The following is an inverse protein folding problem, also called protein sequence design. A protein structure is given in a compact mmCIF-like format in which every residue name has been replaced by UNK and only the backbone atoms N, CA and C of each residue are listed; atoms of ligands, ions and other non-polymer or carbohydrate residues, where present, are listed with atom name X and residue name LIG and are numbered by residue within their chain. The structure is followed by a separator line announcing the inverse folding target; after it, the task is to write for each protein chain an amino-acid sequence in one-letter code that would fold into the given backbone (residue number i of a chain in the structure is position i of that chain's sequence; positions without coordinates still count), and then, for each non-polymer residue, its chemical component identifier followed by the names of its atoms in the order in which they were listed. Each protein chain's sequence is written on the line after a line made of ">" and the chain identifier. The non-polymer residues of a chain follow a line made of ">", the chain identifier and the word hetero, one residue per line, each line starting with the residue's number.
data_IF_335302182744
#
_entry.id   IF_335302182744
#
_cell.length_a   1.000
_cell.length_b   1.000
_cell.length_c   1.000
_cell.angle_alpha   90.00
_cell.angle_beta   90.00
_cell.angle_gamma   90.00
#
_symmetry.space_group_name_H-M   'P 1'
#
loop_
_entity.id
_entity.type
_entity.pdbx_description
1 polymer ?
#
# COMPACT_ATOMS: atom_id res chain seq x y z
N UNK A 1 -8.06 -6.84 -12.78
CA UNK A 1 -8.87 -5.84 -13.01
C UNK A 1 -9.20 -5.33 -14.38
N UNK A 2 -8.21 -4.82 -15.06
CA UNK A 2 -8.05 -4.68 -16.70
C UNK A 2 -8.94 -5.12 -17.66
N UNK A 3 -9.31 -6.33 -17.39
CA UNK A 3 -10.24 -7.47 -18.52
C UNK A 3 -11.55 -7.24 -18.07
N UNK A 4 -12.23 -6.38 -16.80
CA UNK A 4 -13.37 -6.15 -16.26
C UNK A 4 -13.86 -5.02 -16.59
N UNK A 5 -13.88 -4.31 -17.95
CA UNK A 5 -13.95 -3.14 -18.39
C UNK A 5 -15.20 -2.10 -17.36
N UNK A 6 -16.34 -2.61 -17.14
CA UNK A 6 -16.78 -1.55 -15.64
C UNK A 6 -16.22 -1.01 -14.63
N UNK A 7 -15.52 -2.36 -14.04
CA UNK A 7 -14.68 -2.30 -12.85
C UNK A 7 -13.15 -1.35 -13.21
N UNK A 8 -12.66 -1.73 -14.32
CA UNK A 8 -11.56 -0.67 -14.63
C UNK A 8 -12.02 0.22 -15.01
N UNK A 9 -12.94 1.01 -15.29
CA UNK A 9 -13.03 2.32 -16.08
C UNK A 9 -14.13 3.24 -14.92
N UNK A 10 -14.39 2.38 -13.66
CA UNK A 10 -14.51 2.78 -12.21
C UNK A 10 -13.37 3.00 -11.31
N UNK A 11 -12.27 2.02 -11.34
CA UNK A 11 -11.15 1.72 -10.52
C UNK A 11 -10.91 3.52 -11.38
N UNK A 12 -10.29 4.06 -12.68
CA UNK A 12 -9.53 5.12 -13.44
C UNK A 12 -10.21 6.47 -12.95
N UNK A 13 -11.51 6.45 -12.61
CA UNK A 13 -12.30 7.49 -12.71
C UNK A 13 -11.87 7.54 -10.94
N UNK A 14 -12.26 7.07 -10.27
CA UNK A 14 -12.17 6.85 -9.06
C UNK A 14 -10.99 7.32 -8.23
N UNK A 15 -10.00 6.71 -8.97
CA UNK A 15 -8.62 7.16 -8.70
C UNK A 15 -8.34 8.74 -8.97
N UNK A 16 -8.96 9.05 -9.96
CA UNK A 16 -8.71 10.23 -10.76
C UNK A 16 -9.81 11.65 -9.82
N UNK A 17 -10.96 11.07 -9.17
CA UNK A 17 -11.25 11.95 -8.88
C UNK A 17 -10.97 12.53 -7.65
N UNK A 18 -10.33 11.04 -6.56
CA UNK A 18 -9.63 11.21 -5.39
C UNK A 18 -8.34 12.47 -5.61
N UNK A 19 -8.04 11.57 -7.03
CA UNK A 19 -6.34 13.06 -6.70
C UNK A 19 -6.66 14.14 -7.32
N UNK A 20 -7.78 14.65 -7.50
CA UNK A 20 -8.24 15.97 -8.12
C UNK A 20 -9.18 16.79 -6.74
N UNK A 21 -9.38 16.03 -6.04
CA UNK A 21 -9.89 16.49 -4.87
C UNK A 21 -9.07 17.74 -4.12
N UNK A 22 -9.44 18.29 -3.45
CA UNK A 22 -8.51 19.70 -3.40
C UNK A 22 -7.59 19.37 -1.97
N UNK A 23 -6.78 19.62 -1.92
CA UNK A 23 -5.37 18.64 -1.04
C UNK A 23 -5.52 19.20 0.17
N UNK A 24 -6.43 20.50 0.64
CA UNK A 24 -7.02 21.05 2.22
C UNK A 24 -8.18 19.76 2.44
N UNK A 25 -9.07 18.94 1.69
CA UNK A 25 -10.26 18.14 2.07
C UNK A 25 -9.25 16.78 2.82
N UNK A 26 -9.37 16.48 3.70
CA UNK A 26 -9.18 15.49 4.78
C UNK A 26 -8.80 14.39 4.23
N UNK A 27 -10.13 13.37 3.27
CA UNK A 27 -10.21 12.73 2.45
C UNK A 27 -9.40 12.29 1.04
N UNK A 28 -8.83 13.79 0.46
CA UNK A 28 -8.02 14.12 -0.64
C UNK A 28 -6.51 12.76 -0.99
N UNK A 29 -6.26 12.85 -2.03
CA UNK A 29 -5.21 12.21 -2.32
C UNK A 29 -3.86 12.50 -1.39
N UNK A 30 -3.91 14.01 -1.39
CA UNK A 30 -2.82 14.43 -0.62
C UNK A 30 -2.86 14.28 0.63
N UNK A 31 -4.17 14.33 1.49
CA UNK A 31 -4.11 14.22 3.05
C UNK A 31 -4.17 12.34 3.37
N UNK A 32 -4.72 11.63 2.54
CA UNK A 32 -4.79 10.52 2.98
C UNK A 32 -3.23 9.90 2.65
N UNK A 33 -2.85 9.81 1.76
CA UNK A 33 -1.04 9.56 1.19
C UNK A 33 -0.35 10.59 1.74
N UNK A 34 -0.52 11.48 2.73
CA UNK A 34 0.49 12.01 3.67
C UNK A 34 0.22 11.32 4.73
N UNK A 35 -0.81 10.40 5.78
CA UNK A 35 -0.29 10.00 6.82
C UNK A 35 0.94 9.48 6.97
N UNK A 36 1.01 8.70 5.76
CA UNK A 36 2.42 7.58 5.92
C UNK A 36 3.66 8.48 6.14
N UNK A 37 3.57 10.02 5.82
CA UNK A 37 5.33 10.25 5.78
C UNK A 37 5.04 11.98 6.07
N UNK A 38 5.74 12.75 5.08
CA UNK A 38 5.21 14.02 4.80
C UNK A 38 4.08 14.57 4.80
N UNK A 39 3.44 15.44 4.88
CA UNK A 39 3.55 15.90 6.18
C UNK A 39 3.49 15.92 7.34
N UNK A 40 4.58 15.90 8.20
CA UNK A 40 4.24 16.07 9.59
C UNK A 40 2.87 16.52 10.64
N UNK A 41 1.86 16.31 10.09
CA UNK A 41 1.18 17.21 10.65
C UNK A 41 -0.36 15.94 11.35
N UNK A 42 -0.87 16.54 12.13
CA UNK A 42 -2.35 15.97 12.47
C UNK A 42 -3.40 15.59 11.81
N UNK A 43 -3.13 13.90 11.95
CA UNK A 43 -4.70 13.58 10.24
C UNK A 43 -5.95 13.46 11.42
N UNK A 44 -6.85 13.95 11.17
CA UNK A 44 -8.26 13.49 12.01
C UNK A 44 -8.46 13.80 13.26
N UNK A 45 -7.51 15.06 14.01
CA UNK A 45 -7.75 15.18 15.01
C UNK A 45 -6.50 14.37 16.19
N UNK A 46 -5.58 13.32 15.41
CA UNK A 46 -4.64 12.82 16.30
C UNK A 46 -3.58 13.48 16.11
N UNK A 47 -2.91 14.37 17.51
CA UNK A 47 -1.91 15.46 17.54
C UNK A 47 -0.85 14.61 17.70
N UNK A 48 0.28 15.10 17.40
CA UNK A 48 1.76 14.64 17.98
C UNK A 48 2.02 14.31 18.88
N UNK A 49 2.65 13.35 19.18
CA UNK A 49 3.11 12.53 20.35
C UNK A 49 4.46 13.49 21.03
N UNK A 50 4.25 14.65 21.67
CA UNK A 50 5.98 15.15 21.71
C UNK A 50 7.18 14.45 22.38
N UNK A 51 6.79 13.31 22.81
CA UNK A 51 7.80 12.09 23.09
C UNK A 51 8.43 11.64 22.00
N UNK A 52 7.35 11.34 21.20
CA UNK A 52 7.56 10.87 19.91
C UNK A 52 8.63 10.73 18.90
N UNK A 53 9.39 10.54 17.81
CA UNK A 53 9.79 11.14 16.82
C UNK A 53 8.76 11.81 15.83
N UNK A 54 9.65 13.48 14.93
CA UNK A 54 9.20 14.01 14.16
C UNK A 54 9.40 12.94 12.97
N UNK A 55 7.85 12.54 12.81
CA UNK A 55 8.34 11.35 11.35
C UNK A 55 6.85 11.30 11.01
N UNK A 56 6.26 10.31 9.85
CA UNK A 56 4.84 10.45 9.25
C UNK A 56 4.74 8.80 10.60
N UNK A 57 2.95 8.72 10.16
CA UNK A 57 2.10 7.76 10.97
C UNK A 57 2.82 6.45 11.00
N UNK A 58 3.43 5.91 9.53
CA UNK A 58 3.29 4.51 9.52
C UNK A 58 4.63 4.23 10.04
N UNK A 59 4.30 2.36 10.96
CA UNK A 59 5.44 2.09 11.66
C UNK A 59 6.34 1.06 10.46
N UNK A 60 7.80 1.24 10.52
CA UNK A 60 8.52 0.46 9.67
C UNK A 60 9.46 -0.40 10.86
N UNK A 61 10.26 -1.35 10.49
CA UNK A 61 11.15 -1.73 11.40
C UNK A 61 10.21 -2.11 12.70
N UNK A 62 9.49 -2.85 12.37
CA UNK A 62 8.08 -2.42 13.43
C UNK A 62 7.41 -3.88 13.14
N UNK A 63 6.88 -4.55 14.43
CA UNK A 63 5.88 -5.83 14.51
C UNK A 63 4.13 -5.53 14.10
N UNK A 64 4.40 -4.10 13.86
CA UNK A 64 2.61 -3.31 13.46
C UNK A 64 2.76 -2.93 11.85
N UNK A 65 3.82 -3.43 11.42
CA UNK A 65 4.11 -2.97 9.75
C UNK A 65 2.81 -3.57 9.41
N UNK A 66 2.35 -4.98 9.42
CA UNK A 66 1.41 -5.32 8.24
C UNK A 66 0.31 -5.01 8.64
N UNK A 67 -0.35 -4.98 9.86
CA UNK A 67 -1.33 -4.79 10.15
C UNK A 67 -1.82 -3.09 10.70
N UNK A 68 -0.70 -1.91 10.28
CA UNK A 68 -1.22 -0.60 10.45
C UNK A 68 -1.52 -0.66 8.66
N UNK A 69 -0.35 -1.42 7.83
CA UNK A 69 -1.12 -1.16 6.55
C UNK A 69 -1.78 -1.46 6.16
N UNK A 70 -2.16 -2.39 6.53
CA UNK A 70 -3.57 -3.01 6.23
C UNK A 70 -5.02 -2.44 6.32
N UNK A 71 -4.70 -1.69 7.86
CA UNK A 71 -5.79 -0.66 7.81
C UNK A 71 -5.71 0.86 6.94
N UNK A 72 -4.71 1.08 7.06
CA UNK A 72 -4.23 2.03 5.61
C UNK A 72 -4.81 1.69 4.27
N UNK A 73 -5.00 0.39 4.03
CA UNK A 73 -5.26 0.41 2.86
C UNK A 73 -7.15 -0.16 2.88
N UNK A 74 -7.40 -0.03 3.87
CA UNK A 74 -9.37 -0.25 4.18
C UNK A 74 -9.56 1.46 4.11
N UNK A 75 -8.83 2.09 4.70
CA UNK A 75 -9.02 3.93 4.37
C UNK A 75 -8.79 3.82 2.65
N UNK A 76 -8.46 3.51 2.24
CA UNK A 76 -8.18 4.06 0.68
C UNK A 76 -9.16 3.88 -0.04
N UNK A 77 -9.62 2.37 0.37
CA UNK A 77 -10.65 1.31 -0.50
C UNK A 77 -11.55 1.96 -0.11
N UNK A 78 -12.13 2.58 1.06
CA UNK A 78 -13.61 2.91 1.60
C UNK A 78 -13.46 3.98 0.83
N UNK A 79 -12.27 4.95 0.60
CA UNK A 79 -13.01 6.43 -0.02
C UNK A 79 -12.67 5.92 -1.49
N UNK A 80 -12.06 5.64 -2.24
CA UNK A 80 -12.10 4.93 -3.41
C UNK A 80 -13.61 4.77 -3.98
N UNK A 81 -13.93 3.42 -3.37
CA UNK A 81 -15.18 2.83 -3.35
C UNK A 81 -16.81 3.94 -3.30
N UNK A 82 -16.47 4.92 -1.91
CA UNK A 82 -17.27 5.65 -2.38
C UNK A 82 -17.10 6.79 -3.49
N UNK A 83 -15.94 7.01 -4.40
CA UNK A 83 -16.24 7.62 -5.78
C UNK A 83 -17.02 6.92 -6.81
N UNK A 84 -16.34 5.52 -6.16
CA UNK A 84 -16.94 4.54 -7.61
C UNK A 84 -18.54 4.37 -7.50
N UNK A 85 -19.16 4.62 -6.46
CA UNK A 85 -20.41 4.31 -6.13
C UNK A 85 -21.07 5.63 -6.88
N UNK A 86 -20.32 7.07 -6.65
CA UNK A 86 -21.04 8.23 -6.67
C UNK A 86 -20.96 7.88 -8.39
N UNK A 87 -20.20 7.90 -9.10
CA UNK A 87 -19.62 7.35 -10.11
C UNK A 87 -20.92 6.69 -11.44
N UNK A 88 -20.56 5.51 -10.64
CA UNK A 88 -21.46 4.39 -11.19
C UNK A 88 -23.08 4.67 -11.36
N UNK A 89 -23.74 5.31 -10.31
CA UNK A 89 -24.88 6.37 -10.87
C UNK A 89 -25.06 7.23 -12.12
N UNK A 90 -24.01 7.63 -12.03
CA UNK A 90 -24.08 8.59 -13.79
C UNK A 90 -24.04 7.79 -14.67
N UNK A 91 -23.55 6.31 -14.74
CA UNK A 91 -24.20 5.63 -15.79
C UNK A 91 -25.14 5.15 -16.49
N UNK A 92 -26.17 5.09 -15.26
CA UNK A 92 -27.84 4.49 -15.44
C UNK A 92 -27.64 3.39 -15.64
N UNK A 93 -26.22 2.23 -15.49
CA UNK A 93 -26.74 0.91 -16.06
C UNK A 93 -26.71 0.07 -14.55
N UNK A 94 -26.96 -1.14 -14.37
CA UNK A 94 -27.07 -1.95 -13.53
C UNK A 94 -25.73 -2.77 -13.69
N UNK A 95 -25.40 -3.03 -14.45
CA UNK A 95 -23.71 -4.22 -14.62
C UNK A 95 -22.34 -2.73 -14.04
N UNK A 96 -22.77 -1.32 -14.10
CA UNK A 96 -21.72 -0.34 -13.63
C UNK A 96 -22.03 -0.21 -12.01
N UNK A 97 -23.64 0.14 -11.30
CA UNK A 97 -23.51 0.15 -10.28
C UNK A 97 -23.21 -1.57 -9.30
N UNK A 98 -23.35 -2.69 -10.14
CA UNK A 98 -22.83 -3.92 -9.71
C UNK A 98 -21.36 -4.08 -9.41
N UNK A 99 -20.56 -3.45 -10.64
CA UNK A 99 -19.61 -3.76 -10.46
C UNK A 99 -18.45 -2.39 -9.17
N UNK A 100 -19.53 -1.48 -9.04
CA UNK A 100 -19.13 -0.74 -7.59
C UNK A 100 -19.51 -1.46 -6.35
N UNK A 101 -20.51 -1.76 -6.20
CA UNK A 101 -21.32 -2.75 -5.39
C UNK A 101 -19.56 -3.87 -4.70
N UNK A 102 -19.38 -4.47 -5.55
CA UNK A 102 -18.15 -5.14 -5.73
C UNK A 102 -16.73 -4.56 -5.72
N UNK A 103 -16.88 -3.20 -5.77
CA UNK A 103 -15.43 -2.37 -5.94
C UNK A 103 -14.24 -2.77 -4.96
N UNK A 104 -12.84 -3.82 -5.52
CA UNK A 104 -12.06 -3.74 -4.38
C UNK A 104 -10.56 -2.93 -5.27
N UNK A 105 -9.91 -2.54 -4.29
CA UNK A 105 -8.37 -1.90 -5.38
C UNK A 105 -7.38 -3.13 -5.75
N UNK A 106 -6.98 -2.87 -6.59
CA UNK A 106 -6.41 -4.46 -7.18
C UNK A 106 -4.72 -4.18 -6.91
N UNK A 107 -4.19 -5.74 -6.25
CA UNK A 107 -3.01 -5.97 -6.09
C UNK A 107 -1.69 -6.05 -7.01
N UNK A 108 -0.30 -5.76 -7.40
CA UNK A 108 0.53 -6.32 -8.39
C UNK A 108 1.57 -7.24 -7.37
N UNK A 109 1.57 -8.51 -8.03
CA UNK A 109 2.21 -9.52 -7.47
C UNK A 109 3.57 -9.54 -8.02
N UNK A 110 4.07 -8.50 -7.30
CA UNK A 110 6.04 -8.31 -7.90
C UNK A 110 6.47 -9.59 -7.22
N UNK A 111 6.65 -10.61 -5.92
CA UNK A 111 6.69 -11.63 -6.11
C UNK A 111 6.89 -12.48 -7.00
N UNK A 112 5.81 -12.41 -7.58
CA UNK A 112 5.91 -13.51 -9.00
C UNK A 112 6.01 -13.33 -10.30
N UNK A 113 5.85 -11.82 -10.52
CA UNK A 113 6.18 -10.90 -11.53
C UNK A 113 6.86 -9.73 -11.25
N UNK A 114 8.41 -9.91 -11.36
CA UNK A 114 9.17 -9.14 -10.64
C UNK A 114 9.30 -7.76 -11.61
N UNK A 115 8.33 -7.55 -12.63
CA UNK A 115 8.11 -6.38 -13.24
C UNK A 115 7.52 -5.41 -13.19
N UNK A 116 7.30 -4.19 -13.54
CA UNK A 116 6.15 -3.30 -13.09
C UNK A 116 4.84 -3.22 -13.79
N UNK A 117 3.45 -3.33 -13.74
CA UNK A 117 2.56 -3.68 -14.69
C UNK A 117 2.84 -2.55 -15.95
N UNK A 118 2.78 -2.91 -16.95
CA UNK A 118 2.75 -1.89 -18.32
C UNK A 118 2.03 -0.68 -18.42
N UNK A 119 0.91 -0.74 -17.75
CA UNK A 119 -0.87 -0.05 -17.12
C UNK A 119 -0.03 1.52 -15.89
N UNK A 120 0.82 0.92 -15.62
CA UNK A 120 1.48 1.92 -14.30
C UNK A 120 2.41 3.39 -15.24
N UNK A 121 2.76 2.52 -16.35
CA UNK A 121 3.84 3.23 -17.30
C UNK A 121 3.51 3.89 -18.37
N UNK A 122 1.93 4.18 -18.84
CA UNK A 122 1.96 4.61 -19.79
C UNK A 122 0.60 6.15 -19.83
N UNK A 123 0.71 6.72 -20.53
CA UNK A 123 0.28 8.21 -19.90
C UNK A 123 -1.20 8.52 -19.98
N UNK A 124 -1.54 7.50 -21.10
CA UNK A 124 -3.17 7.17 -21.57
C UNK A 124 -3.78 6.12 -21.33
N UNK A 125 -5.09 5.86 -20.87
CA UNK A 125 -5.83 4.80 -20.60
C UNK A 125 -7.24 4.60 -21.35
N UNK A 126 -7.45 3.88 -21.85
CA UNK A 126 -9.01 3.94 -22.70
C UNK A 126 -9.79 3.32 -21.57
N UNK A 127 -11.14 3.71 -21.35
CA UNK A 127 -12.03 3.51 -20.66
C UNK A 127 -13.13 4.06 -20.94
N UNK A 128 -14.15 3.51 -20.74
CA UNK A 128 -15.85 3.77 -20.87
C UNK A 128 -16.20 4.65 -19.73
N UNK A 129 -16.98 5.87 -20.12
CA UNK A 129 -17.96 6.64 -19.58
C UNK A 129 -18.87 6.87 -19.93
N UNK A 130 -20.43 7.46 -19.18
CA UNK A 130 -21.46 7.95 -19.35
C UNK A 130 -21.70 8.23 -20.79
N UNK A 131 -20.72 8.92 -21.38
CA UNK A 131 -20.54 9.38 -22.68
C UNK A 131 -19.71 8.49 -23.73
N UNK A 132 -19.66 7.21 -23.40
CA UNK A 132 -19.02 6.51 -24.10
C UNK A 132 -17.18 6.69 -24.31
N UNK A 133 -16.65 5.67 -24.64
CA UNK A 133 -15.64 5.35 -25.02
C UNK A 133 -14.65 6.84 -25.07
N UNK A 134 -13.53 6.35 -24.37
CA UNK A 134 -12.65 7.84 -24.05
C UNK A 134 -11.32 7.98 -23.29
N UNK A 135 -10.55 8.31 -24.04
CA UNK A 135 -8.83 8.18 -23.85
C UNK A 135 -8.45 9.43 -22.70
N UNK A 136 -8.20 8.53 -21.78
CA UNK A 136 -8.22 9.86 -20.36
C UNK A 136 -6.68 9.47 -19.51
N UNK A 137 -6.59 10.89 -19.37
CA UNK A 137 -4.91 10.49 -18.63
C UNK A 137 -4.61 9.52 -17.97
N UNK A 138 -3.49 8.62 -17.53
CA UNK A 138 -4.00 7.84 -16.09
C UNK A 138 -3.26 8.07 -14.78
N UNK A 139 -3.87 8.41 -13.86
CA UNK A 139 -3.63 8.76 -12.87
C UNK A 139 -3.02 7.38 -11.75
N UNK A 140 -2.68 6.48 -12.66
CA UNK A 140 -1.46 5.67 -12.25
C UNK A 140 -0.10 5.90 -12.41
N UNK A 141 -0.12 6.96 -13.63
CA UNK A 141 1.42 7.05 -13.81
C UNK A 141 2.11 7.92 -12.86
N UNK A 142 1.65 9.26 -12.01
CA UNK A 142 1.90 9.71 -11.23
C UNK A 142 1.46 10.43 -10.71
N UNK A 143 1.21 10.74 -9.07
CA UNK A 143 0.36 11.87 -8.63
C UNK A 143 1.24 13.33 -9.13
N UNK A 144 0.15 14.35 -9.20
CA UNK A 144 0.54 15.84 -9.60
C UNK A 144 0.22 16.56 -8.52
N UNK A 145 1.15 17.04 -7.62
CA UNK A 145 0.78 18.30 -6.76
C UNK A 145 -0.10 19.21 -6.91
N UNK A 146 -1.22 19.71 -6.21
CA UNK A 146 -1.76 20.77 -7.06
C UNK A 146 -1.37 22.06 -6.58
N UNK A 147 -0.52 21.76 -4.99
CA UNK A 147 0.26 23.10 -4.94
C UNK A 147 1.89 22.97 -4.94
N UNK A 148 1.99 24.08 -6.05
CA UNK A 148 3.71 23.97 -6.10
C UNK A 148 3.77 25.47 -6.29
N UNK A 149 5.33 25.86 -5.80
CA UNK A 149 6.54 24.59 -4.86
C UNK A 149 5.70 24.60 -3.94
N UNK A 150 5.78 23.10 -3.52
CA UNK A 150 5.88 22.58 -1.88
C UNK A 150 6.13 23.58 -1.07
N UNK A 151 5.08 23.99 0.35
CA UNK A 151 5.17 24.32 1.30
C UNK A 151 6.76 24.30 1.80
N UNK A 152 7.74 25.02 2.51
CA UNK A 152 8.69 24.93 2.74
C UNK A 152 8.63 24.10 4.08
N UNK A 153 7.98 24.63 4.96
CA UNK A 153 7.68 24.15 6.02
C UNK A 153 7.43 23.04 6.78
N UNK A 154 6.69 22.64 5.69
CA UNK A 154 5.44 21.48 5.69
C UNK A 154 6.42 19.97 4.49
N UNK A 155 7.47 20.82 3.70
CA UNK A 155 8.40 19.88 3.20
C UNK A 155 9.47 20.51 2.74
N UNK A 156 10.61 20.69 3.93
CA UNK A 156 11.73 21.40 3.92
C UNK A 156 12.48 21.00 2.89
N UNK A 157 13.63 21.94 2.45
CA UNK A 157 14.32 21.63 0.99
C UNK A 157 15.94 20.72 1.86
N UNK A 158 16.31 20.06 1.09
CA UNK A 158 17.89 19.87 1.19
C UNK A 158 18.08 18.50 2.54
N UNK A 159 16.94 18.04 2.83
CA UNK A 159 17.17 17.38 4.21
C UNK A 159 17.96 16.31 3.59
N UNK A 160 19.31 15.47 4.05
CA UNK A 160 19.96 14.75 3.41
C UNK A 160 19.35 13.51 2.71
N UNK A 161 18.63 13.01 3.13
CA UNK A 161 17.99 11.68 2.75
C UNK A 161 16.57 11.72 1.67
N UNK A 162 16.27 12.96 2.44
CA UNK A 162 14.31 13.29 1.02
C UNK A 162 15.37 14.09 0.02
N UNK A 163 16.03 14.05 -0.41
CA UNK A 163 16.79 14.10 -2.59
C UNK A 163 16.77 15.96 -2.16
N UNK A 164 16.30 15.77 -4.01
CA UNK A 164 15.26 16.85 -4.77
C UNK A 164 13.98 16.86 -5.11
N UNK A 165 13.47 16.06 -3.90
CA UNK A 165 12.00 15.88 -4.00
C UNK A 165 11.02 17.08 -4.14
N UNK A 166 11.08 17.78 -3.75
CA UNK A 166 10.51 19.13 -3.28
C UNK A 166 10.67 19.64 -4.65
N UNK A 167 11.68 19.48 -5.73
CA UNK A 167 11.64 20.01 -6.74
C UNK A 167 11.07 19.83 -7.55
N UNK A 168 10.66 18.33 -7.53
CA UNK A 168 9.55 18.00 -8.40
C UNK A 168 7.98 18.48 -8.25
N UNK A 169 7.55 18.63 -9.22
CA UNK A 169 5.67 19.07 -9.10
C UNK A 169 4.76 17.60 -9.26
N UNK A 170 5.47 16.65 -10.01
CA UNK A 170 4.81 15.11 -9.82
C UNK A 170 5.72 14.04 -9.30
N UNK A 171 4.86 13.15 -8.95
CA UNK A 171 5.74 11.61 -8.48
C UNK A 171 6.37 11.56 -9.94
N UNK A 172 8.02 11.29 -9.39
CA UNK A 172 8.45 10.37 -10.34
C UNK A 172 9.20 9.18 -9.54
N UNK A 173 9.82 8.22 -10.64
CA UNK A 173 9.97 6.92 -10.25
C UNK A 173 11.58 6.40 -10.72
N UNK A 174 12.55 6.25 -9.92
CA UNK A 174 13.93 5.89 -10.61
C UNK A 174 14.04 7.40 -11.36
N UNK A 175 14.30 8.63 -11.06
CA UNK A 175 14.82 9.55 -11.93
C UNK A 175 16.11 9.73 -12.48
N UNK A 176 16.03 9.99 -14.08
CA UNK A 176 17.33 10.08 -14.41
C UNK A 176 17.03 11.43 -15.05
N UNK A 177 17.98 12.50 -14.74
CA UNK A 177 17.57 13.87 -14.87
C UNK A 177 16.04 14.60 -14.47
N UNK A 178 15.97 13.97 -13.75
CA UNK A 178 14.31 14.65 -13.15
C UNK A 178 12.93 14.10 -13.70
N UNK A 179 13.62 12.51 -14.97
CA UNK A 179 12.61 11.99 -15.63
C UNK A 179 12.60 10.10 -15.40
N UNK A 180 11.60 9.81 -14.59
CA UNK A 180 11.16 8.52 -14.13
C UNK A 180 11.80 7.87 -15.64
N UNK A 181 12.77 6.63 -15.02
CA UNK A 181 13.23 5.95 -16.11
C UNK A 181 12.77 4.09 -15.90
N UNK A 182 11.92 3.93 -16.41
CA UNK A 182 10.84 2.46 -15.62
C UNK A 182 11.71 1.02 -16.48
N UNK A 183 12.78 1.25 -17.29
CA UNK A 183 14.12 0.36 -18.16
C UNK A 183 14.97 0.10 -17.14
N UNK A 184 15.21 1.22 -16.24
CA UNK A 184 16.08 0.70 -15.07
C UNK A 184 15.38 0.25 -13.49
N UNK A 185 13.94 0.43 -13.48
CA UNK A 185 13.09 -0.23 -12.82
C UNK A 185 13.01 -1.62 -12.97
N UNK A 186 12.39 -1.75 -14.28
CA UNK A 186 12.23 -3.34 -14.48
C UNK A 186 14.07 -4.13 -14.60
N UNK A 187 15.07 -3.91 -14.54
CA UNK A 187 16.39 -4.39 -14.82
C UNK A 187 16.35 -4.96 -13.08
N UNK A 188 16.50 -3.76 -12.43
CA UNK A 188 16.25 -3.88 -10.71
C UNK A 188 15.54 -5.22 -10.34
N UNK A 189 14.20 -5.14 -10.73
CA UNK A 189 13.38 -5.64 -10.20
C UNK A 189 13.32 -7.25 -10.55
N UNK A 190 13.63 -7.41 -12.22
CA UNK A 190 13.99 -8.39 -12.77
C UNK A 190 15.66 -9.33 -12.09
N UNK A 191 16.35 -8.67 -11.38
CA UNK A 191 17.73 -9.28 -11.26
C UNK A 191 17.20 -9.64 -9.33
N UNK A 192 16.42 -9.42 -8.55
CA UNK A 192 16.06 -9.62 -7.67
C UNK A 192 15.22 -10.63 -7.45
N UNK A 193 15.95 -10.96 -6.00
CA UNK A 193 15.44 -12.32 -5.56
C UNK A 193 14.31 -12.56 -4.95
N UNK A 194 13.31 -11.61 -5.42
CA UNK A 194 11.73 -11.27 -4.64
C UNK A 194 11.31 -12.56 -4.45
N UNK A 195 10.75 -13.67 -5.52
CA UNK A 195 10.38 -14.65 -5.54
C UNK A 195 10.72 -15.98 -4.51
N UNK A 196 11.98 -16.06 -4.30
CA UNK A 196 12.57 -16.89 -3.52
C UNK A 196 12.44 -16.71 -2.00
N UNK A 197 12.86 -15.31 -1.71
CA UNK A 197 12.46 -14.76 -0.68
C UNK A 197 11.23 -14.73 -0.14
N UNK A 198 10.48 -14.49 -1.18
CA UNK A 198 8.65 -14.59 -0.39
C UNK A 198 8.28 -15.64 0.32
N UNK A 199 8.93 -16.48 -0.51
CA UNK A 199 8.06 -18.60 -0.51
C UNK A 199 9.36 -18.28 0.78
N UNK A 200 10.55 -18.00 1.30
CA UNK A 200 11.00 -18.43 2.28
C UNK A 200 10.33 -17.84 3.66
N UNK A 201 9.92 -17.06 3.62
CA UNK A 201 8.91 -16.00 4.62
C UNK A 201 7.60 -17.08 5.22
N UNK A 202 7.30 -17.66 3.98
CA UNK A 202 6.12 -18.58 4.53
C UNK A 202 6.91 -19.81 4.94
N UNK A 203 7.93 -20.45 5.24
CA UNK A 203 8.44 -21.30 6.13
C UNK A 203 7.89 -21.15 7.47
N UNK A 204 7.99 -19.83 7.74
CA UNK A 204 8.47 -19.43 9.13
C UNK A 204 6.82 -19.50 9.75
N UNK A 205 6.40 -19.57 10.99
CA UNK A 205 5.36 -19.39 11.71
C UNK A 205 5.08 -18.32 12.82
N UNK A 206 6.56 -17.73 12.97
CA UNK A 206 6.46 -16.79 14.06
C UNK A 206 6.06 -15.65 13.24
N UNK A 207 5.05 -14.50 13.71
CA UNK A 207 4.51 -13.22 13.57
C UNK A 207 5.37 -12.82 13.31
N UNK A 208 6.06 -12.29 14.51
CA UNK A 208 6.99 -11.07 14.40
C UNK A 208 8.52 -11.05 13.56
N UNK A 209 8.56 -12.78 13.27
CA UNK A 209 9.73 -12.73 11.76
C UNK A 209 9.32 -12.58 10.55
N UNK A 210 8.12 -12.84 10.48
CA UNK A 210 7.21 -12.53 9.60
C UNK A 210 7.08 -11.43 8.83
N UNK A 211 6.73 -10.32 10.00
CA UNK A 211 6.13 -8.80 9.75
C UNK A 211 7.44 -7.97 9.16
N UNK A 212 8.41 -8.04 9.78
CA UNK A 212 9.50 -7.48 9.99
C UNK A 212 10.76 -7.68 9.93
N UNK A 213 11.88 -6.88 9.17
CA UNK A 213 13.29 -7.26 9.23
C UNK A 213 13.95 -7.02 10.28
N UNK A 214 13.41 -6.32 11.25
CA UNK A 214 14.31 -6.34 12.63
C UNK A 214 14.21 -7.62 13.56
N UNK A 215 13.68 -8.49 13.07
CA UNK A 215 13.39 -9.81 13.98
C UNK A 215 13.77 -11.17 12.76
N UNK A 216 13.93 -10.91 11.38
CA UNK A 216 14.26 -11.74 10.52
C UNK A 216 14.56 -11.16 9.41
N UNK A 217 16.42 -11.97 8.90
CA UNK A 217 16.86 -11.51 7.64
C UNK A 217 15.45 -11.62 6.29
N UNK A 218 14.91 -12.18 6.86
CA UNK A 218 13.89 -12.30 5.32
C UNK A 218 12.12 -12.33 6.19
N UNK A 219 11.39 -11.01 5.53
CA UNK A 219 10.07 -10.66 6.09
C UNK A 219 9.20 -10.09 4.97
N UNK A 220 8.28 -10.36 4.84
CA UNK A 220 7.31 -9.41 4.26
C UNK A 220 7.66 -7.78 3.65
N UNK A 221 8.21 -7.02 5.02
CA UNK A 221 8.77 -5.91 4.97
C UNK A 221 9.94 -5.58 4.20
N UNK A 222 10.96 -6.98 4.09
CA UNK A 222 12.11 -6.76 3.73
C UNK A 222 11.96 -6.76 2.13
N UNK A 223 11.46 -8.11 1.67
CA UNK A 223 10.64 -8.17 0.18
C UNK A 223 10.06 -6.80 0.33
N UNK A 224 9.08 -6.30 0.03
CA UNK A 224 8.00 -4.93 0.04
C UNK A 224 9.92 -3.82 -0.12
N UNK A 225 10.89 -3.67 1.11
CA UNK A 225 11.78 -2.47 0.40
C UNK A 225 12.40 -2.83 -0.27
N UNK A 226 12.75 -4.00 -0.80
CA UNK A 226 13.32 -4.14 -2.45
C UNK A 226 12.25 -3.28 -3.45
N UNK A 227 11.19 -3.91 -3.16
CA UNK A 227 10.33 -3.13 -4.65
C UNK A 227 10.38 -1.77 -4.39
N UNK A 228 10.55 -0.63 -3.00
CA UNK A 228 10.58 0.50 -2.94
C UNK A 228 11.57 0.84 -3.72
N UNK A 229 12.89 0.60 -3.04
CA UNK A 229 14.24 0.71 -3.74
C UNK A 229 14.05 0.80 -5.26
N UNK A 230 13.99 -0.23 -5.89
CA UNK A 230 13.86 -0.71 -6.97
C UNK A 230 13.27 0.01 -7.91
N UNK A 231 12.11 0.93 -7.45
CA UNK A 231 11.03 1.82 -8.05
C UNK A 231 11.53 3.46 -7.72
N UNK A 232 12.07 3.66 -6.51
CA UNK A 232 12.72 4.87 -6.09
C UNK A 232 13.96 4.80 -6.76
N UNK A 233 14.89 4.07 -6.75
CA UNK A 233 16.41 3.92 -7.47
C UNK A 233 17.51 4.37 -5.80
N UNK A 234 18.67 4.16 -6.47
CA UNK A 234 19.68 4.18 -5.17
C UNK A 234 20.48 5.18 -5.10
N UNK A 235 20.53 6.26 -5.98
CA UNK A 235 20.92 7.43 -5.78
C UNK A 235 20.09 8.02 -4.55
N UNK A 236 21.24 8.32 -3.19
CA UNK A 236 20.31 9.51 -2.23
C UNK A 236 19.90 10.26 -2.14
N UNK A 237 20.56 11.14 -3.47
CA UNK A 237 20.64 12.62 -3.82
C UNK A 237 19.45 13.27 -4.73
N UNK A 238 19.34 11.79 -5.78
CA UNK A 238 17.98 12.17 -6.22
C UNK A 238 17.26 10.71 -6.75
N UNK A 239 16.70 9.81 -5.36
CA UNK A 239 15.68 8.92 -5.04
C UNK A 239 14.54 9.28 -5.61
N UNK A 240 13.68 9.08 -6.54
CA UNK A 240 12.18 9.12 -6.38
C UNK A 240 11.49 8.33 -5.62
N UNK A 241 10.38 8.92 -4.96
CA UNK A 241 9.04 8.93 -4.34
C UNK A 241 8.87 7.49 -3.82
N UNK A 242 9.05 6.62 -4.59
CA UNK A 242 9.15 5.42 -3.64
C UNK A 242 10.22 5.26 -2.98
N UNK A 243 11.25 5.47 -2.95
CA UNK A 243 12.88 5.25 -2.70
C UNK A 243 12.75 5.93 -1.34
N UNK A 244 11.76 7.04 -1.02
CA UNK A 244 12.07 7.81 0.08
C UNK A 244 10.56 7.66 1.00
N UNK A 245 11.04 6.58 2.41
CA UNK A 245 9.96 6.80 3.38
C UNK A 245 8.93 7.75 3.23
N UNK A 246 9.16 9.15 3.71
CA UNK A 246 8.32 10.10 3.72
C UNK A 246 7.35 10.67 2.79
N UNK A 247 7.94 10.23 1.55
CA UNK A 247 7.00 10.41 -0.04
C UNK A 247 6.57 9.59 -0.78
N UNK A 248 6.84 8.01 -0.35
CA UNK A 248 6.59 6.90 -0.99
C UNK A 248 4.96 7.09 -1.79
N UNK A 249 4.16 7.10 -0.53
CA UNK A 249 2.25 7.03 -0.81
C UNK A 249 1.88 8.25 -1.62
N UNK A 250 2.65 9.05 -1.76
CA UNK A 250 1.83 9.98 -2.86
C UNK A 250 2.18 9.59 -4.51
N UNK A 251 2.93 8.76 -4.69
CA UNK A 251 2.92 7.71 -6.18
C UNK A 251 1.93 6.42 -5.99
N UNK A 252 0.86 6.59 -7.17
CA UNK A 252 -0.26 5.86 -7.04
C UNK A 252 0.45 3.98 -6.88
N UNK A 253 1.90 4.03 -7.36
CA UNK A 253 2.10 2.35 -7.82
C UNK A 253 1.70 1.83 -5.90
N UNK A 254 2.44 2.98 -4.94
CA UNK A 254 2.73 2.61 -3.42
C UNK A 254 1.79 1.34 -2.86
N UNK A 255 0.07 2.22 -3.07
CA UNK A 255 -1.11 1.15 -2.81
C UNK A 255 -1.12 -0.50 -3.75
N UNK A 256 -0.55 -0.56 -5.14
CA UNK A 256 -0.36 -1.59 -5.86
C UNK A 256 0.40 -2.80 -4.82
N UNK A 257 1.23 -2.20 -4.46
CA UNK A 257 2.58 -2.66 -3.58
C UNK A 257 2.24 -3.36 -2.42
N UNK A 258 1.66 -2.26 -1.59
CA UNK A 258 1.11 -2.17 -0.39
C UNK A 258 -0.37 -3.32 -0.35
N UNK A 259 -1.24 -3.46 -1.35
CA UNK A 259 -1.94 -4.45 -1.63
C UNK A 259 -1.62 -5.85 -2.04
N UNK A 260 -0.54 -5.87 -2.22
CA UNK A 260 0.13 -7.16 -2.47
C UNK A 260 0.71 -7.77 -1.39
N UNK A 261 1.35 -6.61 -0.27
CA UNK A 261 1.69 -7.24 0.90
C UNK A 261 0.96 -7.43 1.53
N UNK A 262 -0.08 -7.03 1.65
CA UNK A 262 -1.46 -6.94 2.38
C UNK A 262 -1.80 -8.79 2.55
N UNK A 263 -1.91 -8.95 1.03
CA UNK A 263 -2.21 -10.27 0.41
C UNK A 263 -1.19 -11.49 0.64
N UNK A 264 0.11 -11.27 0.74
CA UNK A 264 0.73 -11.89 1.08
C UNK A 264 0.77 -12.27 2.47
N UNK A 265 0.75 -11.26 3.29
CA UNK A 265 0.33 -11.60 4.99
C UNK A 265 -1.09 -11.92 5.01
N UNK A 266 -2.27 -11.85 4.54
CA UNK A 266 -3.45 -12.47 4.48
C UNK A 266 -3.19 -14.42 4.94
N UNK A 267 -2.15 -14.61 2.98
CA UNK A 267 -1.74 -15.91 2.75
C UNK A 267 -1.32 -16.68 4.15
N UNK A 268 -0.55 -15.73 4.83
CA UNK A 268 0.12 -16.15 5.70
C UNK A 268 -0.72 -16.46 7.03
N UNK A 269 -1.57 -15.97 7.44
CA UNK A 269 -2.57 -15.76 8.12
C UNK A 269 -3.41 -17.22 8.58
N UNK A 270 -3.53 -17.46 6.98
CA UNK A 270 -4.63 -18.14 6.58
C UNK A 270 -3.58 -19.46 6.59
N UNK A 271 -2.04 -19.54 6.47
CA UNK A 271 -1.75 -20.86 6.88
C UNK A 271 -1.07 -21.33 8.35
N UNK A 272 -1.39 -19.91 8.99
CA UNK A 272 -0.09 -19.86 10.37
C UNK A 272 -1.97 -19.15 11.52
N UNK A 273 -2.98 -20.01 11.53
CA UNK A 273 -4.63 -19.35 12.17
C UNK A 273 -4.15 -19.24 13.65
N UNK A 274 -3.11 -20.08 14.35
CA UNK A 274 -2.78 -19.38 15.96
C UNK A 274 -1.90 -18.40 16.23
N UNK A 275 -0.33 -18.40 15.46
CA UNK A 275 0.47 -17.17 15.82
C UNK A 275 -0.09 -16.06 15.57
N UNK A 276 0.26 -15.15 16.03
CA UNK A 276 0.03 -13.67 16.05
C UNK A 276 0.92 -12.61 16.97
N UNK A 277 1.05 -11.48 16.65
CA UNK A 277 1.65 -10.23 17.20
C UNK A 277 2.15 -10.63 18.63
N UNK A 278 3.62 -10.73 18.70
CA UNK A 278 4.13 -11.13 20.06
C UNK A 278 4.93 -9.64 20.93
N UNK A 279 4.65 -8.94 21.94
CA UNK A 279 5.52 -8.00 22.75
C UNK A 279 6.88 -7.82 22.11
N UNK A 280 6.72 -6.52 21.32
CA UNK A 280 8.45 -6.00 20.98
C UNK A 280 8.51 -5.09 21.48
N UNK A 281 9.89 -4.33 21.35
CA UNK A 281 10.08 -2.89 21.89
C UNK A 281 10.42 -2.06 20.27
N UNK A 282 9.55 -1.02 20.20
CA UNK A 282 9.76 0.04 18.86
C UNK A 282 11.49 0.59 19.02
N UNK A 283 12.04 -0.02 17.79
CA UNK A 283 13.37 0.81 17.96
C UNK A 283 12.95 1.86 16.95
N UNK A 284 12.03 2.42 16.33
CA UNK A 284 12.03 3.22 15.55
C UNK A 284 10.99 4.39 15.68
N UNK A 285 9.68 4.29 16.20
CA UNK A 285 8.75 5.06 16.58
C UNK A 285 7.66 5.38 15.47
N UNK A 286 7.01 6.55 15.45
CA UNK A 286 6.28 6.99 14.85
C UNK A 286 5.70 8.45 15.25
N UNK A 287 4.81 9.16 14.49
CA UNK A 287 4.36 10.01 14.95
C UNK A 287 3.40 10.59 16.33
N UNK A 288 3.37 9.07 16.84
CA UNK A 288 1.82 8.84 17.74
C UNK A 288 3.23 7.70 19.14
N UNK A 289 4.03 7.29 18.39
CA UNK A 289 4.73 5.86 19.29
C UNK A 289 5.94 6.63 19.32
N UNK A 290 6.16 6.93 20.71
CA UNK A 290 7.79 6.96 21.36
C UNK A 290 8.61 5.65 21.13
N UNK A 291 10.13 6.23 20.69
CA UNK A 291 11.21 5.00 20.70
C UNK A 291 11.08 4.22 22.03
N UNK A 292 11.08 3.17 22.11
CA UNK A 292 11.32 2.30 22.90
C UNK A 292 9.71 1.85 23.57
N UNK A 293 8.83 2.09 22.95
CA UNK A 293 7.65 1.73 23.42
C UNK A 293 7.92 0.20 22.95
N UNK A 294 6.53 -0.79 24.15
CA UNK A 294 6.15 -1.70 24.32
C UNK A 294 5.22 -1.96 23.31
N UNK A 295 5.05 -2.32 22.45
CA UNK A 295 4.13 -2.56 20.93
C UNK A 295 3.40 -4.23 21.20
N UNK A 296 2.33 -3.63 21.34
CA UNK A 296 0.92 -4.92 21.30
C UNK A 296 0.05 -4.79 20.64
N UNK A 297 -0.81 -6.51 20.85
CA UNK A 297 -1.86 -6.30 19.52
C UNK A 297 -2.73 -5.39 19.91
N UNK A 298 -2.73 -4.37 21.43
CA UNK A 298 -3.62 -3.32 21.76
C UNK A 298 -3.29 -1.84 21.35
N UNK A 299 -2.08 -1.66 20.94
CA UNK A 299 -1.08 -0.79 20.47
C UNK A 299 -1.91 -0.05 19.60
N UNK A 300 -2.53 1.41 19.60
CA UNK A 300 -3.26 2.13 18.77
C UNK A 300 -2.72 1.98 17.30
N UNK A 301 -3.62 1.70 16.39
CA UNK A 301 -2.53 1.95 14.70
C UNK A 301 -2.90 3.21 14.24
N UNK A 302 -2.76 3.88 14.56
CA UNK A 302 -3.07 5.69 14.89
C UNK A 302 -2.53 5.65 13.42
N UNK A 303 -3.38 6.74 12.23
CA UNK A 303 -4.68 7.52 12.80
C UNK A 303 -5.88 7.02 12.78
N UNK A 304 -6.21 5.66 12.66
CA UNK A 304 -7.19 5.14 11.94
C UNK A 304 -8.21 4.90 13.03
N UNK A 305 -9.52 5.45 13.24
CA UNK A 305 -10.27 5.26 14.04
C UNK A 305 -11.13 4.26 13.81
N UNK A 306 -12.23 3.39 14.49
CA UNK A 306 -13.60 2.94 14.32
C UNK A 306 -14.90 4.05 14.29
N UNK A 307 -15.86 2.85 14.12
CA UNK A 307 -16.88 4.18 14.19
C UNK A 307 -17.61 4.96 15.19
N UNK A 308 -17.67 3.86 16.14
CA UNK A 308 -17.41 3.96 17.30
C UNK A 308 -16.74 4.87 18.23
N UNK A 309 -15.36 5.43 17.85
CA UNK A 309 -14.37 6.15 18.01
C UNK A 309 -13.04 6.07 18.64
N UNK A 310 -13.02 4.82 18.86
CA UNK A 310 -11.86 3.46 19.36
C UNK A 310 -10.81 3.92 18.45
N UNK A 311 -9.48 3.55 18.92
CA UNK A 311 -8.52 3.45 17.98
C UNK A 311 -8.87 2.17 17.27
N UNK A 312 -8.29 1.93 15.85
CA UNK A 312 -7.65 0.16 15.25
C UNK A 312 -6.34 -0.11 16.37
N UNK A 313 -6.56 -1.52 16.45
CA UNK A 313 -5.42 -2.25 16.87
C UNK A 313 -5.22 -3.46 16.67
N UNK A 314 -4.15 -3.99 16.30
CA UNK A 314 -3.97 -5.34 15.38
C UNK A 314 -4.94 -6.33 15.73
N UNK A 315 -5.51 -6.69 16.93
CA UNK A 315 -6.68 -7.57 16.94
C UNK A 315 -7.53 -7.23 15.81
N UNK A 316 -8.11 -6.17 15.79
CA UNK A 316 -9.02 -5.23 14.83
C UNK A 316 -8.85 -5.80 13.09
N UNK A 317 -7.49 -5.45 13.05
CA UNK A 317 -6.71 -5.38 12.25
C UNK A 317 -6.47 -6.90 11.35
N UNK A 318 -7.15 -8.12 12.30
CA UNK A 318 -6.13 -9.62 11.98
C UNK A 318 -7.22 -10.26 10.65
N UNK A 319 -8.61 -10.25 10.68
CA UNK A 319 -9.83 -11.12 10.18
C UNK A 319 -10.12 -10.30 8.69
N UNK A 320 -9.86 -10.87 7.90
CA UNK A 320 -10.52 -9.90 6.45
C UNK A 320 -12.14 -9.98 6.33
N UNK A 321 -12.92 -10.63 6.87
CA UNK A 321 -14.42 -10.82 6.67
C UNK A 321 -14.97 -9.39 7.79
N UNK A 322 -14.42 -9.10 8.57
CA UNK A 322 -14.50 -7.96 9.50
C UNK A 322 -14.18 -6.70 8.36
N UNK A 323 -13.16 -6.43 7.36
CA UNK A 323 -12.43 -5.15 6.42
C UNK A 323 -13.49 -5.39 5.31
N UNK A 324 -14.02 -6.16 4.60
CA UNK A 324 -14.62 -6.23 3.36
C UNK A 324 -14.02 -7.10 2.61
N UNK A 325 -13.14 -7.79 2.08
CA UNK A 325 -12.47 -7.81 1.52
C UNK A 325 -11.83 -9.71 1.58
N UNK A 326 -11.34 -10.32 0.62
CA UNK A 326 -10.38 -11.03 0.56
C UNK A 326 -9.77 -11.17 -1.07
N UNK A 327 -8.61 -12.52 -0.52
CA UNK A 327 -8.38 -13.21 -1.81
C UNK A 327 -8.59 -14.27 -2.53
N UNK A 328 -8.02 -14.11 -3.68
CA UNK A 328 -8.52 -15.64 -4.71
C UNK A 328 -8.37 -17.02 -3.77
N UNK A 329 -6.83 -16.95 -3.54
CA UNK A 329 -6.40 -17.54 -3.14
C UNK A 329 -7.24 -18.22 -1.60
N UNK A 330 -7.81 -17.42 -0.63
CA UNK A 330 -7.89 -17.27 0.49
C UNK A 330 -9.76 -17.44 0.30
N UNK A 331 -10.27 -18.37 -0.01
CA UNK A 331 -11.71 -18.96 -0.28
C UNK A 331 -12.44 -18.68 0.92
N UNK A 332 -12.16 -17.91 1.69
CA UNK A 332 -12.81 -17.78 3.32
C UNK A 332 -14.54 -17.65 3.41
N UNK A 333 -14.71 -17.37 2.01
CA UNK A 333 -16.40 -17.75 1.95
C UNK A 333 -17.58 -18.94 1.69
N UNK A 334 -16.40 -20.01 1.91
CA UNK A 334 -16.52 -21.70 1.61
C UNK A 334 -16.54 -21.66 3.34
N UNK A 335 -17.13 -22.98 3.30
CA UNK A 335 -17.53 -24.10 4.51
C UNK A 335 -16.49 -24.34 4.42
N UNK A 336 -14.95 -24.13 5.00
CA UNK A 336 -13.52 -24.77 4.99
C UNK A 336 -13.23 -24.98 6.40
N UNK A 337 -13.00 -25.66 7.33
CA UNK A 337 -12.29 -25.91 8.27
C UNK A 337 -10.62 -25.13 8.71
N UNK A 338 -10.23 -24.17 9.39
CA UNK A 338 -9.09 -23.39 9.32
C UNK A 338 -8.32 -24.39 9.08
N UNK A 339 -8.16 -25.89 9.20
CA UNK A 339 -7.20 -26.27 8.27
C UNK A 339 -6.95 -27.10 7.02
N UNK A 340 -8.71 -27.24 6.56
CA UNK A 340 -8.35 -27.37 5.69
C UNK A 340 -8.45 -25.69 4.49
N UNK A 341 -8.82 -24.85 5.19
CA UNK A 341 -8.07 -23.64 4.35
C UNK A 341 -6.29 -23.41 4.57
N UNK A 342 -6.07 -23.53 5.19
CA UNK A 342 -4.34 -23.25 5.52
C UNK A 342 -3.73 -24.87 4.30
N UNK A 343 -4.32 -26.00 4.73
CA UNK A 343 -4.23 -26.70 3.17
C UNK A 343 -4.26 -26.04 2.21
N UNK A 344 -4.79 -25.61 1.90
CA UNK A 344 -5.23 -25.21 0.20
C UNK A 344 -4.44 -23.87 0.30
N UNK A 345 -4.64 -22.82 1.09
CA UNK A 345 -3.29 -21.65 0.76
C UNK A 345 -2.11 -22.46 0.44
N UNK A 346 -1.54 -23.11 1.50
CA UNK A 346 -0.05 -23.67 1.35
C UNK A 346 0.24 -23.93 -0.08
N UNK A 347 -0.89 -24.98 -0.64
CA UNK A 347 -1.16 -25.40 -1.97
C UNK A 347 -0.76 -24.49 -3.39
N UNK A 348 -1.53 -23.42 -2.67
CA UNK A 348 -1.03 -22.19 -3.55
C UNK A 348 -0.18 -21.57 -4.18
N UNK A 349 0.22 -21.26 -2.34
CA UNK A 349 1.63 -20.48 -1.84
C UNK A 349 2.46 -21.24 -2.86
N UNK A 350 2.73 -23.03 -2.59
CA UNK A 350 3.78 -23.41 -3.32
C UNK A 350 3.78 -23.49 -4.78
N UNK A 351 2.52 -23.55 -5.22
CA UNK A 351 2.40 -23.86 -6.71
C UNK A 351 2.76 -21.91 -6.99
N UNK A 352 2.56 -20.76 -6.41
CA UNK A 352 2.75 -19.69 -7.00
C UNK A 352 4.60 -19.34 -6.65
N UNK A 353 4.92 -19.60 -5.34
CA UNK A 353 6.57 -19.48 -5.42
C UNK A 353 7.61 -20.33 -5.11
N UNK A 354 6.64 -21.32 -4.40
CA UNK A 354 7.35 -22.67 -4.44
C UNK A 354 8.64 -22.58 -5.36
N UNK A 355 9.92 -24.04 -5.13
CA UNK A 355 10.53 -23.85 -6.44
C UNK A 355 10.12 -24.60 -7.13
N UNK A 356 10.23 -24.76 -8.85
CA UNK A 356 9.98 -25.71 -9.59
C UNK A 356 11.29 -27.39 -9.66
N UNK A 357 10.49 -27.86 -8.70
CA UNK A 357 10.63 -29.48 -9.13
C UNK A 357 10.89 -29.91 -10.56
N UNK A 358 12.39 -29.74 -10.43
CA UNK A 358 12.74 -30.65 -12.46
C UNK A 358 12.13 -31.88 -12.51
#
# INVERSE_FOLDING_TARGET
>A
MQNDLPTWSLYIQALSAMQQTPENDLLSWFQVAGIHGRPYIPWDNIEWNSSAPEVGYCPHSSTLFTTWHRIYLVLLEQILAGHAQRLAKSYNSTTYQASADKFRIPYWDYSLIPSMPDIVNVPQVLIYTPSGLKNVSNPLLRYKFQQFPLNETLFPPGQSLEGRLTTYNTTVRFPVNGVSDYESINANLGGSSLRPNTYSVFQSHDYNEMATGTTSKYSFEYAHNEVHHAIGGFNPMDSGHMGVFAYASFDPIFFLVHANTDRLFALWQAINPAPFLTPEIDVTGTFTNPVGANLTVDTPLTPFTMVDGNAWNSTGARELVGLGYSYPEIMDWLPLSKDELAKNVSAAVQKLYGPVTK
#
